data_IF_584349834027
#
_entry.id   IF_584349834027
#
_cell.length_a   1.000
_cell.length_b   1.000
_cell.length_c   1.000
_cell.angle_alpha   90.00
_cell.angle_beta   90.00
_cell.angle_gamma   90.00
#
_symmetry.space_group_name_H-M   'P 1'
#
loop_
_entity.id
_entity.type
_entity.pdbx_description
1 polymer ?
#
# COMPACT_ATOMS: atom_id res chain seq x y z
N UNK A 1 7.55 -116.67 -27.32
CA UNK A 1 8.16 -117.87 -26.13
C UNK A 1 8.22 -116.87 -25.05
N UNK A 2 8.12 -117.14 -23.68
CA UNK A 2 8.18 -116.89 -22.46
C UNK A 2 8.21 -114.93 -22.13
N UNK A 3 7.77 -114.41 -21.55
CA UNK A 3 7.84 -113.86 -20.44
C UNK A 3 9.00 -113.45 -19.52
N UNK A 4 8.81 -111.83 -19.14
CA UNK A 4 9.64 -111.46 -17.70
C UNK A 4 10.82 -110.77 -17.62
N UNK A 5 11.01 -109.19 -16.89
CA UNK A 5 12.49 -109.19 -16.09
C UNK A 5 12.66 -108.33 -16.15
N UNK A 6 11.83 -107.20 -15.68
CA UNK A 6 12.21 -106.09 -14.40
C UNK A 6 13.48 -105.72 -14.62
N UNK A 7 13.47 -104.03 -14.78
CA UNK A 7 14.65 -102.95 -14.03
C UNK A 7 14.95 -101.91 -14.61
N UNK A 8 14.27 -100.88 -14.26
CA UNK A 8 14.06 -99.91 -13.51
C UNK A 8 15.48 -99.49 -13.12
N UNK A 9 15.89 -98.10 -13.18
CA UNK A 9 16.49 -96.79 -13.20
C UNK A 9 17.94 -96.46 -14.68
N UNK A 10 17.35 -95.48 -14.84
CA UNK A 10 18.03 -94.28 -15.63
C UNK A 10 17.40 -93.55 -16.29
N UNK A 11 16.17 -92.55 -15.65
CA UNK A 11 15.92 -91.45 -16.33
C UNK A 11 14.52 -91.01 -15.67
N UNK A 12 15.00 -90.16 -14.32
CA UNK A 12 14.83 -89.96 -13.48
C UNK A 12 15.16 -88.63 -12.66
N UNK A 13 15.66 -87.36 -13.63
CA UNK A 13 16.07 -86.35 -13.00
C UNK A 13 15.86 -85.46 -14.43
N UNK A 14 14.82 -84.74 -14.82
CA UNK A 14 14.64 -83.22 -15.62
C UNK A 14 13.20 -83.41 -15.88
N UNK A 15 11.81 -84.07 -15.13
CA UNK A 15 10.98 -83.87 -15.59
C UNK A 15 10.20 -83.54 -14.23
N UNK A 16 10.26 -82.72 -12.78
CA UNK A 16 9.61 -82.91 -11.88
C UNK A 16 10.15 -80.99 -11.34
N UNK A 17 10.38 -80.32 -12.14
CA UNK A 17 10.37 -78.67 -11.33
C UNK A 17 9.16 -77.93 -11.84
N UNK A 18 7.98 -78.71 -12.10
CA UNK A 18 7.15 -77.96 -12.35
C UNK A 18 5.85 -78.32 -11.29
N UNK A 19 5.21 -77.17 -10.56
CA UNK A 19 4.36 -77.75 -9.68
C UNK A 19 4.24 -77.59 -7.75
N UNK A 20 5.35 -76.97 -7.73
CA UNK A 20 5.30 -76.10 -6.05
C UNK A 20 6.08 -74.60 -6.53
N UNK A 21 5.60 -73.73 -6.36
CA UNK A 21 6.43 -72.53 -6.40
C UNK A 21 5.06 -71.32 -6.93
N UNK A 22 3.48 -70.91 -6.79
CA UNK A 22 2.47 -70.55 -6.72
C UNK A 22 2.81 -69.28 -5.47
N UNK A 23 4.12 -68.94 -5.16
CA UNK A 23 3.87 -67.77 -4.16
C UNK A 23 3.80 -66.84 -5.37
N UNK A 24 1.80 -65.97 -4.40
CA UNK A 24 2.11 -64.79 -5.43
C UNK A 24 3.15 -63.39 -4.48
N UNK A 25 4.42 -63.73 -4.75
CA UNK A 25 5.05 -62.40 -4.92
C UNK A 25 5.06 -60.77 -5.71
N UNK A 26 3.34 -60.56 -5.23
CA UNK A 26 3.21 -59.46 -5.61
C UNK A 26 4.20 -58.45 -4.94
N UNK A 27 4.90 -58.24 -5.70
CA UNK A 27 6.10 -56.85 -5.47
C UNK A 27 4.98 -55.98 -4.93
N UNK A 28 5.31 -55.40 -3.63
CA UNK A 28 4.55 -53.91 -3.34
C UNK A 28 5.62 -53.35 -4.35
N UNK A 29 5.22 -52.69 -5.43
CA UNK A 29 5.52 -52.01 -6.00
C UNK A 29 5.11 -50.35 -4.59
N UNK A 30 6.12 -49.90 -3.81
CA UNK A 30 6.18 -48.18 -3.29
C UNK A 30 5.55 -47.90 -4.87
N UNK A 31 4.28 -47.25 -4.81
CA UNK A 31 4.08 -46.46 -5.37
C UNK A 31 4.21 -44.37 -4.61
N UNK A 32 5.24 -44.38 -4.56
CA UNK A 32 6.11 -42.93 -3.74
C UNK A 32 5.73 -42.03 -4.91
N UNK A 33 4.60 -42.06 -4.67
CA UNK A 33 3.96 -40.52 -5.06
C UNK A 33 4.41 -39.71 -3.71
N UNK A 34 5.94 -39.63 -4.18
CA UNK A 34 6.38 -38.25 -3.10
C UNK A 34 5.65 -37.12 -3.69
N UNK A 35 4.20 -36.94 -2.88
CA UNK A 35 3.71 -35.38 -2.71
C UNK A 35 4.69 -34.95 -2.00
N UNK A 36 5.37 -33.86 -2.59
CA UNK A 36 6.50 -33.04 -2.02
C UNK A 36 5.69 -32.39 -0.46
N UNK A 37 5.44 -32.77 0.34
CA UNK A 37 5.39 -32.09 1.44
C UNK A 37 5.26 -30.48 1.09
N UNK A 38 4.47 -29.70 1.30
CA UNK A 38 4.10 -28.40 1.16
C UNK A 38 5.41 -27.70 1.78
N UNK A 39 6.50 -26.82 1.74
CA UNK A 39 7.76 -26.55 2.45
C UNK A 39 7.07 -25.96 3.38
N UNK A 40 7.24 -26.36 4.61
CA UNK A 40 7.74 -25.68 6.15
C UNK A 40 8.59 -24.70 6.27
N UNK A 41 8.10 -23.52 6.40
CA UNK A 41 8.91 -22.69 6.84
C UNK A 41 9.46 -22.64 8.32
N UNK A 42 11.10 -22.70 8.30
CA UNK A 42 11.61 -23.02 9.49
C UNK A 42 11.22 -21.92 10.43
N UNK A 43 10.37 -20.88 10.14
CA UNK A 43 10.37 -20.01 10.81
C UNK A 43 8.65 -19.86 10.84
N UNK A 44 7.93 -21.13 10.78
CA UNK A 44 6.42 -21.21 11.41
C UNK A 44 6.00 -21.40 12.23
N UNK A 45 5.48 -20.38 13.12
CA UNK A 45 5.44 -20.53 14.31
C UNK A 45 6.03 -19.64 15.87
N UNK A 46 6.98 -18.79 15.13
CA UNK A 46 7.91 -17.70 16.28
C UNK A 46 6.98 -16.45 15.67
N UNK A 47 7.14 -15.71 16.59
CA UNK A 47 6.76 -14.25 16.32
C UNK A 47 7.64 -13.40 15.96
N UNK A 48 8.04 -12.78 14.79
CA UNK A 48 8.65 -11.85 14.42
C UNK A 48 8.42 -10.32 13.64
N UNK A 49 9.49 -9.66 14.13
CA UNK A 49 9.31 -8.06 13.45
C UNK A 49 9.88 -8.21 12.10
N UNK A 50 9.09 -7.49 11.26
CA UNK A 50 9.65 -6.91 10.14
C UNK A 50 9.22 -5.80 9.88
N UNK A 51 10.04 -4.97 9.06
CA UNK A 51 10.07 -3.83 8.72
C UNK A 51 8.94 -3.82 7.10
N UNK A 52 7.98 -3.08 7.30
CA UNK A 52 6.91 -2.40 6.26
C UNK A 52 7.03 -1.18 5.96
N UNK A 53 6.48 -0.91 4.47
CA UNK A 53 5.90 0.27 4.15
C UNK A 53 4.56 0.44 3.99
N UNK A 54 3.97 1.05 4.71
CA UNK A 54 1.98 1.39 5.08
C UNK A 54 2.04 2.39 4.51
N UNK A 55 1.21 2.55 4.01
CA UNK A 55 0.73 4.11 3.41
C UNK A 55 -1.11 4.61 4.16
N UNK A 56 -0.42 5.79 4.61
CA UNK A 56 -1.87 6.59 5.07
C UNK A 56 -2.24 7.37 4.26
N UNK A 57 -3.10 7.67 4.67
CA UNK A 57 -3.47 9.19 4.68
C UNK A 57 -2.65 10.23 4.84
N UNK A 58 -2.39 11.11 4.28
CA UNK A 58 -2.30 12.73 4.62
C UNK A 58 -3.63 13.40 4.94
N UNK A 59 -2.75 13.59 6.58
CA UNK A 59 -4.35 14.05 6.91
C UNK A 59 -4.88 15.57 6.35
N UNK A 60 -6.57 15.59 5.99
CA UNK A 60 -6.90 16.20 5.57
C UNK A 60 -7.02 16.56 3.95
N UNK A 61 -6.22 16.01 3.60
CA UNK A 61 -5.87 16.05 1.49
C UNK A 61 -5.91 14.78 1.21
N UNK A 62 -6.10 14.80 0.37
CA UNK A 62 -6.32 13.49 -1.19
C UNK A 62 -5.36 12.99 -1.45
N UNK A 63 -4.38 12.72 -0.57
CA UNK A 63 -2.83 11.79 -0.77
C UNK A 63 -2.48 11.24 0.06
N UNK A 64 -1.64 9.93 -0.15
CA UNK A 64 -1.14 8.77 0.56
C UNK A 64 0.67 9.18 0.90
N UNK A 65 0.48 9.29 1.93
CA UNK A 65 2.01 8.95 2.85
C UNK A 65 2.39 7.48 3.39
N UNK A 66 4.31 7.05 2.58
CA UNK A 66 4.72 6.14 3.15
C UNK A 66 5.23 6.15 4.46
N UNK A 67 4.83 5.68 5.29
CA UNK A 67 5.10 5.49 6.50
C UNK A 67 5.89 3.85 6.90
N UNK A 68 7.34 4.38 7.24
CA UNK A 68 8.07 2.78 7.41
C UNK A 68 8.19 2.34 8.95
N UNK A 69 7.74 1.18 9.19
CA UNK A 69 7.73 0.72 10.68
C UNK A 69 7.63 -0.83 10.67
N UNK A 70 8.34 -1.15 12.17
CA UNK A 70 8.82 -2.67 12.20
C UNK A 70 7.34 -2.93 12.64
N UNK A 71 6.49 -3.87 12.35
CA UNK A 71 5.60 -4.66 12.46
C UNK A 71 5.41 -6.10 12.77
N UNK A 72 4.95 -6.93 13.87
CA UNK A 72 5.18 -8.19 14.48
C UNK A 72 4.20 -8.67 13.14
N UNK A 73 4.84 -9.66 12.98
CA UNK A 73 4.19 -11.15 12.25
C UNK A 73 3.92 -12.13 13.35
N UNK A 74 2.98 -12.75 13.36
CA UNK A 74 2.00 -13.17 14.60
C UNK A 74 2.34 -15.03 14.12
N UNK A 75 2.48 -16.00 15.01
CA UNK A 75 2.83 -17.46 14.42
C UNK A 75 1.38 -17.52 13.62
N UNK A 76 1.86 -17.91 12.73
CA UNK A 76 0.93 -18.46 11.73
C UNK A 76 0.26 -17.98 11.05
N UNK A 77 0.54 -16.23 11.03
CA UNK A 77 0.44 -15.38 10.23
C UNK A 77 1.66 -15.22 9.21
N UNK A 78 0.66 -15.07 7.94
CA UNK A 78 1.28 -14.40 6.54
C UNK A 78 1.87 -13.07 6.91
N UNK A 79 2.96 -12.53 5.97
CA UNK A 79 3.14 -10.83 6.26
C UNK A 79 2.17 -10.45 6.02
N UNK A 80 1.29 -10.63 4.37
CA UNK A 80 0.12 -9.80 4.17
C UNK A 80 -0.73 -9.35 4.95
N UNK A 81 -0.85 -10.22 5.54
CA UNK A 81 -2.19 -10.45 6.94
C UNK A 81 -1.42 -9.50 8.07
N UNK A 82 -0.70 -9.02 8.12
CA UNK A 82 0.70 -8.81 9.38
C UNK A 82 0.44 -6.86 8.85
N UNK A 83 0.53 -6.88 7.74
CA UNK A 83 0.51 -5.78 6.77
C UNK A 83 -1.21 -5.10 6.77
N UNK A 84 -2.31 -5.79 6.53
CA UNK A 84 -3.57 -5.30 6.63
C UNK A 84 -3.91 -5.23 7.97
N UNK A 85 -3.27 -6.03 9.10
CA UNK A 85 -3.83 -5.50 10.28
C UNK A 85 -3.06 -4.68 10.48
N UNK A 86 -2.02 -4.12 10.38
CA UNK A 86 -0.99 -2.79 10.97
C UNK A 86 -1.95 -1.44 9.87
N UNK A 87 -2.41 -1.43 9.04
CA UNK A 87 -3.30 -0.90 8.64
C UNK A 87 -4.82 -0.92 9.02
N UNK A 88 -5.24 -1.26 9.22
CA UNK A 88 -6.42 -1.54 9.93
C UNK A 88 -6.43 -0.93 11.63
N UNK A 89 -5.65 -1.22 12.02
CA UNK A 89 -4.79 -0.31 13.40
C UNK A 89 -4.44 1.14 13.18
N UNK A 90 -4.49 1.32 12.13
CA UNK A 90 -4.23 3.42 11.66
C UNK A 90 -2.74 3.42 11.90
N UNK A 91 -2.12 4.65 11.63
CA UNK A 91 -1.18 5.31 11.85
C UNK A 91 -0.80 5.23 13.22
N UNK A 92 0.66 5.07 13.61
CA UNK A 92 1.17 4.86 14.85
C UNK A 92 0.71 6.32 15.81
N UNK A 93 0.44 6.84 17.26
CA UNK A 93 -0.38 7.52 18.19
C UNK A 93 0.63 8.79 17.98
N UNK A 94 1.46 8.88 17.44
CA UNK A 94 2.69 9.99 17.45
C UNK A 94 2.55 10.56 15.93
N UNK A 95 2.25 10.03 15.31
CA UNK A 95 2.25 9.98 13.52
C UNK A 95 1.09 11.46 13.60
N UNK A 96 1.54 12.94 13.79
CA UNK A 96 1.17 13.97 13.50
C UNK A 96 0.91 14.45 11.89
N UNK A 97 -0.03 14.87 11.27
CA UNK A 97 -0.60 15.10 10.29
C UNK A 97 -0.38 13.80 8.85
N UNK A 98 -0.62 12.85 9.75
CA UNK A 98 -1.57 11.47 9.39
C UNK A 98 -2.24 10.74 9.80
N UNK A 99 -3.36 10.25 9.22
CA UNK A 99 -4.67 9.60 9.26
C UNK A 99 -4.92 8.10 8.78
N UNK A 100 -5.47 7.51 9.61
CA UNK A 100 -6.11 6.31 9.18
C UNK A 100 -7.07 6.52 8.13
N UNK A 101 -7.11 5.33 6.73
CA UNK A 101 -8.19 5.54 5.69
C UNK A 101 -9.43 5.00 5.52
N UNK A 102 -8.82 3.65 6.53
CA UNK A 102 -9.64 2.22 6.79
C UNK A 102 -10.47 2.93 7.87
N UNK A 103 -12.06 2.44 7.70
CA UNK A 103 -12.67 2.36 8.68
C UNK A 103 -12.36 1.39 9.81
N UNK A 104 -12.78 1.12 11.29
CA UNK A 104 -12.65 0.39 12.72
C UNK A 104 -13.21 -0.71 12.23
N UNK A 105 -14.53 -0.60 11.07
CA UNK A 105 -15.44 -1.62 11.24
C UNK A 105 -15.19 -2.34 10.13
N UNK A 106 -13.80 -1.91 9.34
CA UNK A 106 -13.44 -2.71 7.79
C UNK A 106 -13.15 -4.16 8.63
N UNK A 107 -13.09 -5.23 7.69
CA UNK A 107 -12.21 -6.39 8.48
C UNK A 107 -11.62 -7.49 7.15
N UNK A 108 -10.85 -7.78 6.90
CA UNK A 108 -9.93 -8.59 5.74
C UNK A 108 -10.66 -9.94 6.35
N UNK A 109 -11.33 -10.37 5.20
CA UNK A 109 -11.85 -11.65 5.22
C UNK A 109 -10.71 -13.33 4.95
N UNK A 110 -10.44 -13.06 3.56
CA UNK A 110 -9.30 -13.68 3.32
C UNK A 110 -8.19 -13.24 2.47
N UNK A 111 -7.49 -13.86 2.35
CA UNK A 111 -5.86 -13.20 1.22
C UNK A 111 -5.58 -14.83 0.94
N UNK A 112 -5.32 -14.61 -0.49
CA UNK A 112 -4.59 -15.47 -1.54
C UNK A 112 -3.84 -14.89 -2.22
N UNK A 113 -2.91 -15.71 -2.33
CA UNK A 113 -2.01 -15.59 -3.95
C UNK A 113 -2.25 -16.40 -4.81
N UNK A 114 -2.48 -15.89 -5.69
CA UNK A 114 -3.14 -17.00 -7.07
C UNK A 114 -2.10 -16.31 -8.31
N UNK A 115 -1.39 -16.96 -9.15
CA UNK A 115 -1.07 -16.83 -10.29
C UNK A 115 -0.35 -15.59 -10.28
N UNK A 116 0.25 -15.23 -9.43
CA UNK A 116 1.40 -13.66 -8.84
C UNK A 116 0.11 -12.72 -8.98
N UNK A 117 -0.85 -12.80 -8.61
CA UNK A 117 -2.18 -12.14 -7.81
C UNK A 117 -2.42 -12.10 -6.47
N UNK A 118 -2.06 -10.97 -5.45
CA UNK A 118 -2.91 -11.11 -4.42
C UNK A 118 -4.38 -10.94 -4.40
N UNK A 119 -5.13 -11.49 -4.17
CA UNK A 119 -7.12 -12.05 -3.31
C UNK A 119 -6.72 -10.99 -2.54
N UNK A 120 -7.23 -10.36 -2.05
CA UNK A 120 -7.64 -10.12 -0.57
C UNK A 120 -9.36 -9.46 -0.94
N UNK A 121 -10.08 -10.53 0.01
CA UNK A 121 -11.80 -9.93 0.74
C UNK A 121 -11.65 -9.51 1.51
N UNK A 122 -12.19 -8.26 1.42
CA UNK A 122 -12.55 -7.26 2.57
C UNK A 122 -14.12 -7.48 2.70
N UNK A 123 -14.71 -7.00 4.00
CA UNK A 123 -15.64 -7.22 4.37
C UNK A 123 -16.51 -5.70 3.81
N UNK A 124 -17.92 -6.13 3.81
CA UNK A 124 -18.54 -4.89 3.07
C UNK A 124 -18.54 -3.27 3.69
N UNK A 125 -18.30 -3.22 4.36
CA UNK A 125 -17.66 -1.97 5.62
C UNK A 125 -16.53 -1.10 4.87
N UNK A 126 -15.49 -1.97 4.00
CA UNK A 126 -14.72 -0.99 3.38
C UNK A 126 -14.72 -0.25 2.54
N UNK A 127 -16.27 -0.34 1.49
CA UNK A 127 -16.94 0.79 0.59
C UNK A 127 -17.92 1.42 1.21
N UNK A 128 -18.34 1.02 2.99
CA UNK A 128 -19.32 1.75 2.93
C UNK A 128 -19.00 3.38 3.44
N UNK A 129 -19.12 4.53 3.50
CA UNK A 129 -18.82 6.08 3.74
C UNK A 129 -20.24 6.44 4.21
N UNK A 130 -20.19 7.30 4.81
CA UNK A 130 -21.49 7.96 6.25
C UNK A 130 -21.66 8.94 4.77
N UNK A 131 -23.23 8.49 4.36
CA UNK A 131 -24.32 9.14 3.37
C UNK A 131 -24.04 10.70 3.75
N UNK A 132 -23.64 11.37 4.64
CA UNK A 132 -23.30 13.16 5.18
C UNK A 132 -22.00 13.17 5.18
N UNK A 133 -21.01 12.14 4.86
CA UNK A 133 -20.05 12.40 4.86
C UNK A 133 -19.21 13.55 3.68
N UNK A 134 -19.79 14.11 2.91
CA UNK A 134 -19.39 14.77 1.86
C UNK A 134 -19.76 15.14 0.63
N UNK A 135 -19.39 15.90 -0.21
CA UNK A 135 -20.00 16.06 -1.51
C UNK A 135 -19.61 14.35 -2.64
N UNK A 136 -20.28 14.04 -3.17
CA UNK A 136 -20.16 12.77 -3.96
C UNK A 136 -18.58 12.56 -4.39
N UNK A 137 -17.99 13.92 -4.88
CA UNK A 137 -16.30 13.81 -4.80
C UNK A 137 -15.48 13.57 -4.28
N UNK A 138 -15.74 14.11 -3.09
CA UNK A 138 -15.16 13.46 -1.18
C UNK A 138 -14.88 12.58 -1.15
N UNK A 139 -16.26 12.17 -1.07
CA UNK A 139 -16.30 10.55 -0.49
C UNK A 139 -15.31 9.35 -1.95
N UNK A 140 -15.97 9.76 -3.05
CA UNK A 140 -15.07 8.92 -4.42
C UNK A 140 -13.34 9.16 -4.07
N UNK A 141 -13.32 10.20 -3.77
CA UNK A 141 -11.84 10.68 -3.04
C UNK A 141 -10.89 9.84 -2.03
N UNK A 142 -11.93 9.65 -1.06
CA UNK A 142 -11.64 8.99 0.62
C UNK A 142 -11.81 7.18 -0.01
N UNK A 143 -12.72 7.07 -0.59
CA UNK A 143 -12.37 5.40 -0.93
C UNK A 143 -11.73 5.07 -2.05
N UNK A 144 -10.93 5.87 -3.24
CA UNK A 144 -10.26 6.10 -3.97
C UNK A 144 -8.51 5.62 -3.04
N UNK A 145 -8.42 6.75 -2.01
CA UNK A 145 -7.26 6.57 -1.30
C UNK A 145 -7.40 5.38 -0.15
N UNK A 146 -8.62 4.72 0.38
CA UNK A 146 -8.94 3.56 0.67
C UNK A 146 -8.02 2.41 0.40
N UNK A 147 -8.55 2.40 -1.22
CA UNK A 147 -7.72 0.97 -2.32
C UNK A 147 -6.18 1.47 -2.44
N UNK A 148 -6.05 2.43 -2.85
CA UNK A 148 -4.43 2.32 -2.39
C UNK A 148 -3.76 2.64 -1.27
N UNK A 149 -4.53 2.73 -0.65
CA UNK A 149 -3.21 2.65 0.68
C UNK A 149 -3.26 1.25 0.63
N UNK A 150 -4.09 0.25 0.80
CA UNK A 150 -4.26 -1.37 0.82
C UNK A 150 -3.30 -1.98 -0.52
N UNK A 151 -3.23 -1.55 -1.93
CA UNK A 151 -2.70 -2.01 -2.61
C UNK A 151 -1.06 -1.07 -2.77
N UNK A 152 -1.14 -0.42 -2.73
CA UNK A 152 0.30 0.02 -2.46
C UNK A 152 1.22 -0.42 -1.20
N UNK A 153 0.62 -0.43 0.20
CA UNK A 153 1.45 -1.37 1.46
C UNK A 153 1.46 -2.75 0.60
N UNK A 154 0.89 -3.67 0.65
CA UNK A 154 0.83 -5.17 -0.17
C UNK A 154 1.80 -5.20 -1.44
N UNK A 155 1.52 -4.31 -2.26
CA UNK A 155 2.79 -4.39 -3.56
C UNK A 155 3.98 -3.79 -2.91
N UNK A 156 4.23 -3.00 -2.25
CA UNK A 156 5.50 -2.74 -1.40
C UNK A 156 6.34 -3.24 -0.44
N UNK A 157 5.32 -4.90 -0.23
CA UNK A 157 5.97 -5.91 0.41
C UNK A 157 6.30 -6.54 -0.58
N UNK A 158 6.72 -6.87 -1.74
CA UNK A 158 7.28 -7.29 -2.96
C UNK A 158 6.40 -8.80 -3.13
N UNK A 159 5.60 -9.41 -2.52
CA UNK A 159 4.57 -10.46 -2.28
C UNK A 159 3.88 -10.48 -3.85
N UNK A 160 3.32 -9.67 -4.43
CA UNK A 160 2.73 -9.27 -5.59
C UNK A 160 2.88 -8.16 -6.35
N UNK A 161 2.72 -8.37 -7.39
CA UNK A 161 2.68 -7.09 -8.32
C UNK A 161 1.58 -6.47 -8.08
N UNK A 162 0.09 -6.90 -7.83
CA UNK A 162 -0.95 -6.93 -8.67
C UNK A 162 -1.72 -7.33 -7.30
N UNK A 163 -2.70 -6.47 -7.04
CA UNK A 163 -3.81 -6.68 -6.16
C UNK A 163 -4.99 -6.89 -6.77
N UNK A 164 -5.76 -8.18 -6.26
CA UNK A 164 -6.80 -7.85 -6.49
C UNK A 164 -8.13 -7.66 -5.27
N UNK A 165 -8.52 -7.02 -5.30
CA UNK A 165 -9.86 -6.58 -4.31
C UNK A 165 -10.87 -7.55 -4.58
N UNK A 166 -11.70 -7.67 -3.68
CA UNK A 166 -13.06 -8.20 -3.68
C UNK A 166 -13.83 -8.07 -2.40
N UNK A 167 -15.04 -7.85 -2.41
CA UNK A 167 -16.00 -7.08 -1.48
C UNK A 167 -16.74 -8.50 -1.26
N UNK A 168 -16.81 -8.83 0.17
CA UNK A 168 -17.99 -9.72 0.62
C UNK A 168 -18.52 -9.01 1.12
N UNK A 169 -20.26 -8.96 0.22
CA UNK A 169 -21.60 -8.08 -0.30
C UNK A 169 -22.44 -8.53 1.03
N UNK A 170 -22.53 -9.71 0.99
CA UNK A 170 -23.47 -10.51 1.81
C UNK A 170 -22.96 -11.15 3.12
N UNK A 171 -21.71 -10.92 3.97
CA UNK A 171 -21.25 -11.39 4.66
C UNK A 171 -21.40 -13.17 4.82
N UNK A 172 -21.17 -13.38 3.54
CA UNK A 172 -21.10 -14.84 3.38
C UNK A 172 -20.00 -15.65 3.57
N UNK A 173 -18.74 -14.98 3.77
CA UNK A 173 -17.18 -14.84 3.55
C UNK A 173 -17.01 -14.77 2.15
N UNK A 174 -17.52 -14.96 1.03
CA UNK A 174 -16.99 -14.65 -0.48
C UNK A 174 -17.49 -13.56 -1.14
N UNK A 175 -15.78 -13.20 -1.47
CA UNK A 175 -15.77 -12.03 -2.23
C UNK A 175 -16.12 -12.34 -3.66
N UNK A 176 -17.00 -11.02 -4.03
CA UNK A 176 -17.18 -10.75 -5.17
C UNK A 176 -15.99 -9.48 -5.98
N UNK A 177 -16.07 -9.84 -7.19
CA UNK A 177 -15.57 -8.40 -7.79
C UNK A 177 -16.27 -7.15 -8.23
N UNK A 178 -16.50 -6.40 -7.44
CA UNK A 178 -17.11 -5.03 -7.57
C UNK A 178 -16.75 -4.11 -8.54
N UNK A 179 -17.83 -2.87 -9.01
CA UNK A 179 -17.37 -1.92 -9.90
C UNK A 179 -16.51 -0.80 -9.96
N UNK A 180 -15.70 -0.76 -10.26
CA UNK A 180 -14.67 0.59 -10.35
C UNK A 180 -15.64 1.65 -9.61
N UNK A 181 -16.44 2.30 -10.03
CA UNK A 181 -17.28 3.19 -9.55
C UNK A 181 -17.55 3.02 -8.05
N UNK A 182 -17.63 1.71 -7.42
CA UNK A 182 -18.04 1.55 -5.81
C UNK A 182 -16.82 1.97 -4.96
N UNK A 183 -15.50 1.81 -5.89
CA UNK A 183 -14.50 2.48 -5.03
C UNK A 183 -13.85 3.85 -5.25
N UNK A 184 -14.58 4.60 -5.72
CA UNK A 184 -14.46 5.83 -6.57
C UNK A 184 -13.18 6.13 -8.07
N UNK A 185 -13.15 4.66 -8.43
CA UNK A 185 -12.43 4.71 -9.34
C UNK A 185 -12.76 4.77 -10.59
N UNK A 186 -13.70 5.90 -10.77
CA UNK A 186 -14.73 6.53 -11.79
C UNK A 186 -13.06 6.51 -13.27
N UNK A 187 -13.83 6.03 -14.53
CA UNK A 187 -13.26 5.93 -15.56
C UNK A 187 -13.85 6.99 -16.50
N UNK A 188 -12.83 7.84 -17.39
CA UNK A 188 -13.40 8.13 -18.19
C UNK A 188 -13.55 7.58 -19.84
N UNK A 189 -14.98 6.98 -19.83
CA UNK A 189 -15.47 6.22 -21.28
C UNK A 189 -14.06 5.14 -21.75
N UNK A 190 -13.49 4.84 -21.34
CA UNK A 190 -12.40 4.48 -22.64
C UNK A 190 -11.40 2.74 -21.30
N UNK A 191 -12.45 2.66 -20.31
CA UNK A 191 -11.92 1.17 -19.86
C UNK A 191 -13.49 0.51 -20.29
N UNK A 192 -12.02 -0.95 -21.10
CA UNK A 192 -12.50 -1.82 -21.47
C UNK A 192 -13.47 -3.04 -20.67
N UNK A 193 -13.22 -2.95 -19.63
CA UNK A 193 -14.26 -3.47 -18.09
C UNK A 193 -14.57 -2.26 -17.20
N UNK A 194 -15.94 -1.75 -16.62
CA UNK A 194 -16.91 -1.43 -15.71
C UNK A 194 -16.12 -1.96 -14.09
N UNK A 195 -15.70 -3.76 -13.98
CA UNK A 195 -15.24 -4.43 -12.98
C UNK A 195 -14.11 -3.94 -12.83
N UNK A 196 -13.93 -4.15 -11.28
CA UNK A 196 -12.24 -3.98 -10.31
C UNK A 196 -11.52 -4.92 -11.15
N UNK A 197 -10.80 -4.87 -12.20
CA UNK A 197 -9.57 -5.28 -12.36
C UNK A 197 -8.18 -5.46 -11.11
N UNK A 198 -7.37 -6.42 -11.08
CA UNK A 198 -6.00 -6.53 -10.06
C UNK A 198 -5.59 -4.95 -10.92
N UNK A 199 -4.99 -4.28 -9.41
CA UNK A 199 -4.45 -2.96 -9.15
C UNK A 199 -3.26 -3.48 -8.99
N UNK A 200 -2.31 -1.95 -9.58
CA UNK A 200 -0.49 -2.05 -9.46
C UNK A 200 -0.39 -1.12 -7.80
N UNK A 201 0.52 -0.88 -8.08
CA UNK A 201 1.26 0.38 -6.85
C UNK A 201 0.91 1.38 -8.08
N UNK A 202 0.40 2.64 -7.05
CA UNK A 202 0.17 3.89 -8.00
C UNK A 202 0.69 5.19 -7.29
N UNK A 203 1.75 5.41 -7.53
CA UNK A 203 2.44 6.33 -7.34
C UNK A 203 1.85 8.10 -7.44
N UNK A 204 1.15 8.52 -8.76
CA UNK A 204 0.09 9.34 -8.84
C UNK A 204 -0.49 10.34 -7.19
N UNK A 205 -0.59 9.34 -6.41
CA UNK A 205 -1.86 9.68 -5.54
C UNK A 205 -0.60 9.59 -3.88
N UNK A 206 0.60 9.22 -4.00
CA UNK A 206 1.66 9.39 -3.23
C UNK A 206 2.01 10.54 -3.09
N UNK A 207 2.35 11.13 -1.83
CA UNK A 207 2.86 12.15 -2.16
C UNK A 207 4.70 12.54 -1.91
N UNK A 208 5.19 13.78 -2.67
CA UNK A 208 5.76 13.77 -3.16
C UNK A 208 6.82 15.52 -2.31
N UNK A 209 8.00 15.88 -2.69
CA UNK A 209 8.06 17.19 -2.71
C UNK A 209 7.50 18.14 -3.28
N UNK A 210 6.83 18.23 -4.33
CA UNK A 210 6.47 19.03 -5.61
C UNK A 210 4.91 19.10 -4.76
N UNK A 211 4.49 17.58 -4.92
CA UNK A 211 2.39 17.61 -4.09
C UNK A 211 2.93 18.51 -2.72
N UNK A 212 3.84 18.65 -1.90
CA UNK A 212 3.71 19.44 -0.47
C UNK A 212 3.74 20.74 -1.26
N UNK A 213 4.68 21.01 -1.79
CA UNK A 213 4.76 22.74 -2.12
C UNK A 213 3.52 23.20 -2.47
N UNK A 214 2.91 22.26 -3.46
CA UNK A 214 1.91 22.30 -4.40
C UNK A 214 0.74 22.63 -3.41
N UNK A 215 0.59 21.79 -2.53
CA UNK A 215 -0.63 21.66 -1.56
C UNK A 215 -0.68 22.99 -0.70
N UNK A 216 0.82 23.36 -0.20
CA UNK A 216 1.21 24.25 1.02
C UNK A 216 0.66 25.72 0.42
N UNK A 217 1.06 25.82 -1.10
CA UNK A 217 0.99 27.02 -1.78
C UNK A 217 -0.73 27.43 -2.20
N UNK A 218 -1.07 26.28 -2.67
CA UNK A 218 -2.55 26.26 -3.04
C UNK A 218 -3.33 26.63 -1.86
N UNK A 219 -3.47 26.10 -0.90
CA UNK A 219 -3.64 26.59 0.67
C UNK A 219 -4.08 28.07 1.30
N UNK A 220 -2.68 28.56 0.84
CA UNK A 220 -2.67 30.21 1.13
C UNK A 220 -2.61 30.83 -0.09
N UNK A 221 -3.15 30.41 -1.27
CA UNK A 221 -3.82 31.45 -2.38
C UNK A 221 -5.24 31.33 -1.65
N UNK A 222 -5.82 29.93 -1.80
CA UNK A 222 -7.19 29.97 -1.18
C UNK A 222 -7.58 30.32 0.37
N UNK A 223 -6.76 30.65 0.66
CA UNK A 223 -6.49 31.59 2.42
C UNK A 223 -7.20 30.44 2.83
N UNK A 224 -6.77 29.18 3.01
CA UNK A 224 -7.31 27.74 4.21
C UNK A 224 -5.79 27.69 4.90
N UNK A 225 -5.36 28.74 5.09
CA UNK A 225 -4.42 28.50 6.25
C UNK A 225 -4.05 27.75 7.23
N UNK A 226 -5.22 26.88 7.85
CA UNK A 226 -5.35 26.22 8.73
C UNK A 226 -4.71 24.95 8.54
N UNK A 227 -5.12 24.62 6.66
CA UNK A 227 -4.89 23.33 6.09
C UNK A 227 -2.84 23.70 5.59
N UNK A 228 -3.10 24.99 5.36
CA UNK A 228 -1.13 24.95 4.73
C UNK A 228 -0.56 25.30 5.96
N UNK A 229 -1.07 25.50 7.01
CA UNK A 229 -0.13 25.56 8.20
C UNK A 229 0.21 24.21 8.41
N UNK A 230 -0.98 22.59 8.56
CA UNK A 230 -0.56 21.73 8.41
C UNK A 230 1.00 21.07 7.90
N UNK A 231 1.26 21.31 6.79
CA UNK A 231 2.20 21.42 6.01
C UNK A 231 3.29 21.73 5.69
N UNK A 232 3.49 22.80 7.03
CA UNK A 232 4.86 23.61 7.49
C UNK A 232 5.94 22.85 8.23
N UNK A 233 7.23 22.44 8.18
CA UNK A 233 8.09 22.27 9.51
C UNK A 233 7.60 23.25 10.85
N UNK A 234 8.17 22.21 11.68
CA UNK A 234 8.52 22.87 12.81
C UNK A 234 9.53 23.61 12.86
N UNK A 235 10.68 22.78 12.60
CA UNK A 235 12.07 23.31 12.41
C UNK A 235 12.91 23.60 11.41
N UNK A 236 13.35 24.11 10.92
CA UNK A 236 14.25 24.50 9.76
C UNK A 236 15.66 24.52 10.06
N UNK A 237 17.01 24.04 8.67
CA UNK A 237 17.94 24.71 9.02
C UNK A 237 18.22 26.05 9.56
N UNK A 238 19.35 25.87 10.08
CA UNK A 238 19.84 27.32 11.09
C UNK A 238 18.92 27.77 12.59
N UNK A 239 18.29 26.24 13.20
CA UNK A 239 17.16 27.00 14.45
C UNK A 239 16.11 27.38 14.41
N UNK A 240 15.63 27.99 12.99
CA UNK A 240 14.51 28.54 12.63
C UNK A 240 13.02 27.78 13.19
N UNK A 241 12.37 27.89 13.53
CA UNK A 241 11.10 27.87 13.99
C UNK A 241 10.21 27.88 13.20
N UNK A 242 8.83 27.52 12.87
CA UNK A 242 7.35 27.79 12.82
C UNK A 242 6.63 28.36 13.47
N UNK A 243 6.32 29.62 13.49
CA UNK A 243 5.64 30.36 14.72
C UNK A 243 4.32 29.45 15.03
N UNK A 244 3.54 30.41 16.09
CA UNK A 244 2.17 29.45 16.31
C UNK A 244 1.34 29.71 14.80
N UNK A 245 0.25 28.78 15.03
CA UNK A 245 -1.22 29.15 14.06
C UNK A 245 -0.89 30.64 14.07
N UNK A 246 -1.58 31.27 14.89
CA UNK A 246 -1.96 32.60 14.77
C UNK A 246 -1.15 33.74 14.81
N UNK A 247 0.54 33.61 14.68
CA UNK A 247 1.23 34.49 14.55
C UNK A 247 1.19 33.81 12.53
N UNK A 248 1.78 33.04 12.16
CA UNK A 248 1.60 32.50 11.01
C UNK A 248 0.89 33.12 9.95
N UNK A 249 -0.35 32.79 10.38
CA UNK A 249 -1.85 33.30 9.72
C UNK A 249 -1.69 34.98 9.75
N UNK A 250 -1.28 35.66 11.08
CA UNK A 250 -1.23 37.18 10.86
C UNK A 250 -0.23 37.55 10.22
N UNK A 251 0.69 36.68 10.23
CA UNK A 251 1.94 37.92 9.16
C UNK A 251 1.73 37.46 7.77
N UNK A 252 1.34 36.24 7.14
CA UNK A 252 1.08 36.41 6.37
C UNK A 252 0.11 36.73 5.76
N UNK A 253 -0.97 37.06 6.12
CA UNK A 253 -2.15 38.31 5.46
C UNK A 253 -1.68 39.69 5.75
N UNK A 254 -0.26 39.48 6.57
CA UNK A 254 0.02 41.41 7.06
C UNK A 254 0.80 41.52 5.66
N UNK A 255 1.27 40.24 4.92
CA UNK A 255 2.26 40.85 3.33
C UNK A 255 1.22 41.06 2.72
N UNK A 256 0.26 39.80 2.08
CA UNK A 256 -0.79 39.94 1.24
C UNK A 256 -1.54 38.82 0.94
N UNK A 257 -1.06 38.59 -0.77
CA UNK A 257 -1.96 37.55 -1.22
C UNK A 257 -1.22 36.82 -2.27
N UNK A 258 -1.09 35.88 -1.87
CA UNK A 258 0.00 34.82 -3.28
C UNK A 258 -1.25 34.74 -4.24
N UNK A 259 -1.12 35.43 -5.54
CA UNK A 259 -2.15 35.32 -6.94
C UNK A 259 -2.31 33.97 -7.57
N UNK A 260 -0.51 33.64 -7.93
CA UNK A 260 -0.67 32.64 -9.12
C UNK A 260 0.84 32.02 -8.01
N UNK A 261 1.05 30.30 -8.62
CA UNK A 261 2.44 29.96 -8.52
C UNK A 261 2.31 28.66 -9.32
N UNK A 262 3.57 28.63 -9.79
CA UNK A 262 3.74 26.99 -9.95
C UNK A 262 4.79 26.38 -9.77
N UNK A 263 4.78 25.30 -9.51
CA UNK A 263 5.66 24.30 -9.51
C UNK A 263 6.60 23.59 -10.72
N UNK A 264 7.73 24.14 -10.53
CA UNK A 264 8.67 23.92 -11.82
C UNK A 264 9.47 22.84 -12.08
N UNK A 265 9.80 22.35 -10.96
CA UNK A 265 10.66 20.93 -10.55
C UNK A 265 11.15 20.62 -8.92
N UNK A 266 10.94 19.66 -8.62
CA UNK A 266 11.08 18.94 -7.25
C UNK A 266 12.59 18.03 -7.00
N UNK A 267 12.83 17.84 -5.59
CA UNK A 267 13.40 17.17 -5.80
C UNK A 267 13.36 15.43 -5.07
N UNK A 268 13.73 14.55 -5.41
CA UNK A 268 12.94 13.49 -4.99
C UNK A 268 12.91 13.38 -3.73
N UNK A 269 11.67 12.40 -3.29
CA UNK A 269 11.58 12.07 -1.36
C UNK A 269 12.90 11.24 -1.15
N UNK A 270 13.28 10.81 -1.58
CA UNK A 270 15.05 10.25 -0.90
C UNK A 270 16.25 10.94 -0.44
N UNK A 271 16.04 12.35 -1.84
CA UNK A 271 17.27 13.18 -2.12
C UNK A 271 17.93 13.75 -0.53
N UNK A 272 19.23 14.12 -0.08
CA UNK A 272 19.61 14.47 1.12
C UNK A 272 18.89 15.80 1.28
N UNK A 273 18.79 16.67 0.43
CA UNK A 273 18.23 18.05 0.40
C UNK A 273 16.98 18.00 -0.40
N UNK A 274 15.44 18.06 0.22
CA UNK A 274 14.63 18.27 -0.58
C UNK A 274 14.37 20.12 -0.71
N UNK A 275 13.86 19.55 -1.75
CA UNK A 275 13.39 21.28 -2.40
C UNK A 275 12.31 21.34 -3.40
N UNK A 276 11.52 22.26 -3.79
CA UNK A 276 10.98 22.63 -4.97
C UNK A 276 11.23 23.59 -5.78
N UNK A 277 11.64 24.48 -7.07
CA UNK A 277 11.80 25.45 -7.86
C UNK A 277 9.96 25.81 -7.90
N UNK A 278 9.90 27.07 -7.66
CA UNK A 278 8.47 27.41 -7.86
C UNK A 278 8.77 29.09 -8.40
N UNK A 279 7.69 29.31 -8.95
CA UNK A 279 7.40 30.72 -9.78
C UNK A 279 6.41 31.10 -8.38
N UNK A 280 6.32 32.44 -8.23
CA UNK A 280 5.01 32.96 -7.29
C UNK A 280 4.46 34.49 -7.60
N UNK A 281 3.74 34.42 -7.93
CA UNK A 281 3.01 35.97 -8.07
C UNK A 281 1.86 36.39 -6.87
N UNK A 282 2.70 37.42 -6.28
CA UNK A 282 2.55 37.97 -4.99
C UNK A 282 2.39 39.49 -4.80
N UNK A 283 0.68 40.01 -4.30
CA UNK A 283 0.72 41.04 -4.37
C UNK A 283 0.39 41.80 -2.70
N UNK A 284 1.10 42.64 -2.64
CA UNK A 284 1.22 42.99 -1.33
C UNK A 284 -0.06 44.16 -0.66
N UNK A 285 -0.13 44.10 0.99
CA UNK A 285 -1.51 45.14 1.10
C UNK A 285 -1.36 45.86 0.67
N UNK A 286 0.07 46.92 0.09
CA UNK A 286 -0.61 48.49 -0.25
C UNK A 286 -0.78 48.39 -1.64
N UNK A 287 -0.57 46.80 -2.55
CA UNK A 287 -1.31 47.01 -3.79
C UNK A 287 -0.05 47.43 -4.99
N UNK A 288 1.14 46.94 -4.37
CA UNK A 288 2.31 46.78 -4.85
C UNK A 288 2.38 44.88 -5.59
N UNK A 289 2.78 44.85 -6.42
CA UNK A 289 3.50 43.18 -6.94
C UNK A 289 4.69 43.12 -6.94
N UNK A 290 4.71 41.29 -6.36
CA UNK A 290 6.22 40.90 -6.78
C UNK A 290 6.23 39.60 -7.32
N UNK A 291 6.77 39.47 -8.67
CA UNK A 291 6.76 38.03 -9.18
C UNK A 291 8.23 37.23 -8.84
N UNK A 292 8.54 36.12 -8.27
CA UNK A 292 9.43 35.45 -8.00
C UNK A 292 9.67 34.24 -9.46
N UNK A 293 10.44 34.57 -9.46
CA UNK A 293 10.92 33.18 -10.77
C UNK A 293 12.09 32.43 -10.57
N UNK A 294 11.54 31.02 -10.56
CA UNK A 294 12.63 29.84 -10.43
C UNK A 294 13.56 29.84 -8.66
N UNK A 295 12.54 30.14 -7.76
CA UNK A 295 12.94 30.57 -6.41
C UNK A 295 13.08 28.98 -5.97
N UNK A 296 14.06 28.80 -5.22
CA UNK A 296 14.28 27.99 -4.15
C UNK A 296 12.88 27.82 -3.19
N UNK A 297 12.23 27.09 -3.38
CA UNK A 297 11.57 26.84 -1.59
C UNK A 297 12.24 25.11 -0.92
N UNK A 298 12.91 25.38 0.13
CA UNK A 298 13.29 24.35 0.88
C UNK A 298 12.27 23.37 1.66
N UNK A 299 12.34 22.16 1.88
CA UNK A 299 11.34 21.56 2.37
C UNK A 299 12.59 20.75 3.69
N UNK A 300 11.85 20.19 4.53
CA UNK A 300 12.33 19.33 5.54
C UNK A 300 11.54 18.10 5.86
N UNK A 301 12.22 16.94 6.65
CA UNK A 301 11.70 15.85 6.90
C UNK A 301 11.91 16.06 7.81
N UNK A 302 10.34 15.50 8.34
CA UNK A 302 9.77 15.56 10.09
C UNK A 302 9.26 13.77 10.12
N UNK A 303 9.79 13.02 10.39
CA UNK A 303 10.10 11.15 10.62
C UNK A 303 9.25 11.16 9.00
N UNK A 304 8.81 10.51 8.81
CA UNK A 304 8.18 10.20 7.42
C UNK A 304 7.49 11.01 6.60
N UNK A 305 7.45 12.50 7.02
CA UNK A 305 6.61 13.39 6.00
C UNK A 305 7.75 14.44 5.62
N UNK A 306 7.18 14.94 4.67
CA UNK A 306 8.38 16.15 3.98
C UNK A 306 7.22 16.62 4.16
N UNK A 307 7.35 18.35 4.69
CA UNK A 307 7.20 19.52 5.10
C UNK A 307 8.22 20.95 4.60
N UNK A 308 7.05 22.02 4.08
CA UNK A 308 7.93 23.05 3.54
C UNK A 308 7.91 24.00 4.93
N UNK A 309 9.43 24.53 4.40
CA UNK A 309 10.12 25.48 5.45
C UNK A 309 9.26 27.02 5.31
N UNK A 310 8.92 27.24 6.61
CA UNK A 310 8.16 28.34 6.69
C UNK A 310 9.10 29.81 6.48
N UNK A 311 9.75 29.76 6.68
CA UNK A 311 11.63 30.74 6.46
C UNK A 311 11.84 30.90 4.97
N UNK A 312 11.90 29.45 4.70
CA UNK A 312 12.05 29.64 3.04
C UNK A 312 11.30 29.93 2.09
N UNK A 313 9.75 30.04 3.03
CA UNK A 313 8.49 30.80 2.28
C UNK A 313 8.95 31.81 2.31
N UNK A 314 8.84 32.57 3.78
CA UNK A 314 8.95 33.96 4.25
C UNK A 314 9.94 34.59 3.38
N UNK A 315 11.08 34.07 3.28
CA UNK A 315 12.35 35.31 2.17
C UNK A 315 11.93 34.82 0.69
N UNK A 316 11.06 34.63 0.31
CA UNK A 316 10.45 34.69 -0.95
C UNK A 316 9.33 35.56 -1.58
N UNK A 317 8.16 35.57 -0.38
CA UNK A 317 6.91 36.54 -0.34
C UNK A 317 7.62 38.33 0.41
N UNK A 318 8.27 38.00 1.82
CA UNK A 318 8.79 39.08 1.99
C UNK A 318 9.71 40.25 1.02
N UNK A 319 9.33 41.47 1.30
CA UNK A 319 10.02 42.50 0.62
C UNK A 319 11.26 42.34 0.75
#
# INVERSE_FOLDING_TARGET
MRKNGSKIRFLLITALAAFIMHGCFGGIREDSVYEALPPIDPEAGIEREVSADLYFRLTDEPYLVKVTRNISVRANESRENAILRALLNGPPPLSNGVSGVLTESARVISVQLDGGILYVTMSREFIETDKNAGSREEIDELLRLRVFALVNSLTASGSADRIQILIDLDNSGTGLRVQRGMLGLHTEDTASSQLLEPLKFNSGIVVDSGKIADLALSHIRDGEYERAYNLFAQSESGGFQRPSYAAFETELKSLGALRDYKIISFRPPDSQELSASVNLDFVYTDGSAKTVKQAVLNLYREGDLIKVGYNSLLKLVQR
#
